data_IF_913745720317
#
_entry.id   IF_913745720317
#
_cell.length_a   1.000
_cell.length_b   1.000
_cell.length_c   1.000
_cell.angle_alpha   90.00
_cell.angle_beta   90.00
_cell.angle_gamma   90.00
#
_symmetry.space_group_name_H-M   'P 1'
#
loop_
_entity.id
_entity.type
_entity.pdbx_description
1 polymer ?
#
# COMPACT_ATOMS: atom_id res chain seq x y z
N UNK A 1 59.91 44.80 -34.43
CA UNK A 1 59.92 43.90 -33.24
C UNK A 1 58.63 44.29 -32.57
N UNK A 2 57.58 43.31 -32.85
CA UNK A 2 56.77 43.10 -32.00
C UNK A 2 56.79 41.45 -31.60
N UNK A 3 56.12 41.83 -30.17
CA UNK A 3 56.31 40.21 -29.48
C UNK A 3 55.55 39.46 -29.37
N UNK A 4 55.89 38.26 -29.38
CA UNK A 4 54.38 36.98 -29.22
C UNK A 4 54.09 37.11 -28.19
N UNK A 5 53.20 36.37 -27.82
CA UNK A 5 52.00 35.78 -26.96
C UNK A 5 51.67 35.01 -27.29
N UNK A 6 52.31 33.89 -26.52
CA UNK A 6 51.43 32.08 -26.80
C UNK A 6 50.13 31.90 -26.21
N UNK A 7 49.07 31.29 -26.35
CA UNK A 7 47.99 31.17 -26.48
C UNK A 7 47.74 29.43 -26.55
N UNK A 8 47.61 28.90 -24.90
CA UNK A 8 47.47 27.50 -24.81
C UNK A 8 46.76 27.63 -23.70
N UNK A 9 46.34 26.26 -23.07
CA UNK A 9 44.93 25.41 -23.34
C UNK A 9 44.52 25.24 -22.15
N UNK A 10 42.97 25.70 -22.88
CA UNK A 10 41.76 24.90 -21.74
C UNK A 10 41.01 23.96 -22.23
N UNK A 11 41.61 23.24 -21.81
CA UNK A 11 41.36 21.51 -21.76
C UNK A 11 39.83 21.51 -20.61
N UNK A 12 38.80 22.19 -21.40
CA UNK A 12 37.18 21.77 -20.93
C UNK A 12 36.98 19.86 -21.06
N UNK A 13 37.44 19.27 -20.65
CA UNK A 13 37.12 17.82 -20.19
C UNK A 13 36.17 18.14 -19.84
N UNK A 14 34.52 17.54 -20.23
CA UNK A 14 33.18 17.51 -20.31
C UNK A 14 33.31 16.31 -18.89
N UNK A 15 33.56 16.54 -17.93
CA UNK A 15 33.01 15.85 -16.50
C UNK A 15 31.44 15.82 -17.25
N UNK A 16 30.58 14.73 -17.87
CA UNK A 16 29.29 14.18 -17.63
C UNK A 16 29.35 13.26 -16.99
N UNK A 17 29.97 13.75 -15.42
CA UNK A 17 28.83 12.93 -14.36
C UNK A 17 27.62 12.30 -14.65
N UNK A 18 27.83 10.90 -14.38
CA UNK A 18 26.83 9.91 -14.94
C UNK A 18 26.25 10.01 -13.97
N UNK A 19 25.32 11.07 -13.95
CA UNK A 19 23.39 11.29 -13.33
C UNK A 19 22.95 9.82 -13.43
N UNK A 20 23.34 8.39 -12.89
CA UNK A 20 22.04 7.65 -13.23
C UNK A 20 21.10 8.33 -12.45
N UNK A 21 20.29 7.73 -13.05
CA UNK A 21 18.87 8.39 -12.64
C UNK A 21 18.74 7.15 -11.52
N UNK A 22 18.97 7.78 -10.16
CA UNK A 22 18.43 6.99 -8.87
C UNK A 22 16.98 6.72 -9.01
N UNK A 23 16.72 5.44 -9.52
CA UNK A 23 15.64 4.55 -10.09
C UNK A 23 14.67 5.65 -8.53
N UNK A 24 13.74 6.28 -9.37
CA UNK A 24 13.13 7.47 -8.55
C UNK A 24 11.92 6.02 -7.69
N UNK A 25 12.13 5.45 -6.39
CA UNK A 25 10.85 5.17 -6.06
C UNK A 25 9.40 6.19 -6.54
N UNK A 26 8.21 5.25 -6.87
CA UNK A 26 7.15 5.51 -7.52
C UNK A 26 6.61 6.31 -6.62
N UNK A 27 6.68 7.72 -6.55
CA UNK A 27 6.41 8.76 -5.49
C UNK A 27 4.70 8.41 -5.21
N UNK A 28 3.73 7.80 -5.73
CA UNK A 28 2.65 7.12 -5.34
C UNK A 28 2.75 5.73 -4.63
N UNK A 29 3.37 5.42 -4.45
CA UNK A 29 3.62 3.99 -3.86
C UNK A 29 3.73 4.23 -2.01
N UNK A 30 3.41 3.18 -1.26
CA UNK A 30 3.50 3.81 0.40
C UNK A 30 4.85 3.25 0.58
N UNK A 31 5.96 3.60 1.19
CA UNK A 31 7.14 2.90 1.49
C UNK A 31 7.03 1.41 2.18
N UNK A 32 7.71 0.37 1.91
CA UNK A 32 7.77 -0.81 2.36
C UNK A 32 7.81 -0.84 4.17
N UNK A 33 7.93 -1.46 4.63
CA UNK A 33 7.92 -1.76 6.08
C UNK A 33 9.52 -2.09 6.60
N UNK A 34 10.04 -1.76 7.25
CA UNK A 34 11.64 -2.26 8.25
C UNK A 34 11.28 -3.32 8.07
N UNK A 35 12.54 -3.66 8.87
CA UNK A 35 12.43 -5.38 9.58
C UNK A 35 12.62 -4.86 10.76
N UNK A 36 11.26 -6.01 10.98
CA UNK A 36 10.23 -5.73 12.54
C UNK A 36 9.55 -4.54 12.35
N UNK A 37 9.61 -3.61 11.84
CA UNK A 37 8.29 -2.81 11.51
C UNK A 37 6.99 -3.34 11.33
N UNK A 38 5.93 -3.07 12.47
CA UNK A 38 4.62 -2.94 12.26
C UNK A 38 3.49 -1.85 13.10
N UNK A 39 2.76 -1.89 12.11
CA UNK A 39 1.64 -1.00 12.45
C UNK A 39 0.04 -1.70 12.93
N UNK A 40 -0.60 -0.63 13.47
CA UNK A 40 -1.53 -1.39 14.03
C UNK A 40 -2.85 -0.40 13.78
N UNK A 41 -3.82 -0.88 13.65
CA UNK A 41 -5.61 -1.15 13.50
C UNK A 41 -6.18 -1.41 15.14
N UNK A 42 -6.67 -0.37 15.28
CA UNK A 42 -7.66 -0.98 16.60
C UNK A 42 -8.77 -0.38 16.74
N UNK A 43 -9.42 -0.17 17.48
CA UNK A 43 -10.84 0.29 17.87
C UNK A 43 -11.14 1.44 17.73
N UNK A 44 -9.91 1.86 17.80
CA UNK A 44 -10.56 3.90 17.28
C UNK A 44 -9.02 4.77 16.42
N UNK A 45 -9.46 5.64 16.17
CA UNK A 45 -8.77 6.17 15.49
C UNK A 45 -7.13 6.35 16.25
N UNK A 46 -7.43 7.20 17.82
CA UNK A 46 -6.46 7.78 18.28
C UNK A 46 -5.19 6.64 18.78
N UNK A 47 -5.68 5.31 18.96
CA UNK A 47 -5.15 4.19 19.50
C UNK A 47 -4.22 3.14 18.34
N UNK A 48 -4.39 3.50 16.72
CA UNK A 48 -4.23 2.86 15.67
C UNK A 48 -2.74 4.21 15.13
N UNK A 49 -1.97 3.80 14.65
CA UNK A 49 -0.57 3.98 13.73
C UNK A 49 -1.02 4.57 12.50
N UNK A 50 -2.45 4.16 11.69
CA UNK A 50 -3.16 5.16 10.44
C UNK A 50 -3.69 6.51 11.11
N UNK A 51 -3.11 7.63 10.31
CA UNK A 51 -3.62 8.85 10.35
C UNK A 51 -4.79 8.88 9.06
N UNK A 52 -4.78 7.98 8.25
CA UNK A 52 -5.90 8.53 7.40
C UNK A 52 -7.15 6.97 6.72
N UNK A 53 -7.57 6.40 7.95
CA UNK A 53 -8.52 5.73 8.51
C UNK A 53 -9.63 6.96 8.05
N UNK A 54 -10.93 6.04 6.94
CA UNK A 54 -11.88 6.57 6.48
C UNK A 54 -11.67 7.91 5.49
N UNK A 55 -10.70 8.13 5.02
CA UNK A 55 -10.03 9.34 4.11
C UNK A 55 -9.06 8.43 2.97
N UNK A 56 -9.74 7.92 1.78
CA UNK A 56 -8.60 6.53 0.72
C UNK A 56 -7.74 7.29 -0.14
N UNK A 57 -7.15 8.21 0.23
CA UNK A 57 -6.92 9.59 -0.80
C UNK A 57 -5.17 8.98 -1.05
N UNK A 58 -4.98 7.69 -0.62
CA UNK A 58 -3.62 6.83 -1.59
C UNK A 58 -4.25 5.26 -1.10
N UNK A 59 -3.31 4.76 -1.66
CA UNK A 59 -3.79 3.46 -1.76
C UNK A 59 -3.71 2.40 -0.61
N UNK A 60 -2.21 3.31 0.26
CA UNK A 60 -2.18 2.99 1.69
C UNK A 60 -3.31 2.99 2.68
N UNK A 61 -4.14 4.18 2.44
CA UNK A 61 -5.48 4.91 3.33
C UNK A 61 -6.21 3.92 2.88
N UNK A 62 -6.54 3.55 1.44
CA UNK A 62 -7.38 2.25 1.33
C UNK A 62 -7.22 0.97 1.82
N UNK A 63 -6.20 0.56 2.06
CA UNK A 63 -5.76 -0.58 2.85
C UNK A 63 -6.36 -0.21 4.36
N UNK A 64 -6.05 0.49 5.05
CA UNK A 64 -6.09 0.82 6.07
C UNK A 64 -7.50 0.82 6.35
N UNK A 65 -8.13 1.57 5.58
CA UNK A 65 -9.66 1.72 5.33
C UNK A 65 -10.30 0.32 5.89
N UNK A 66 -10.46 -0.50 5.07
CA UNK A 66 -10.78 -2.15 4.71
C UNK A 66 -10.23 -2.80 5.87
N UNK A 67 -9.05 -2.44 6.46
CA UNK A 67 -9.00 -3.37 8.03
C UNK A 67 -9.69 -2.92 9.14
N UNK A 68 -9.24 -1.56 9.15
CA UNK A 68 -10.03 -0.81 10.38
C UNK A 68 -11.69 -0.94 10.09
N UNK A 69 -12.26 -1.16 9.13
CA UNK A 69 -13.36 -1.36 8.72
C UNK A 69 -13.91 -3.55 9.38
N UNK A 70 -13.16 -4.37 9.09
CA UNK A 70 -12.85 -5.59 9.80
C UNK A 70 -12.58 -5.64 11.05
N UNK A 71 -11.67 -4.90 11.53
CA UNK A 71 -11.57 -4.68 12.55
C UNK A 71 -12.60 -4.08 14.27
N UNK A 72 -13.70 -2.99 13.52
CA UNK A 72 -14.55 -2.20 14.22
C UNK A 72 -15.55 -3.55 13.78
N UNK A 73 -15.89 -3.72 12.57
CA UNK A 73 -17.44 -4.05 12.52
C UNK A 73 -18.17 -2.98 11.90
N UNK A 74 -17.45 -1.86 11.20
CA UNK A 74 -17.69 -1.01 10.88
C UNK A 74 -18.20 -1.23 9.31
N UNK A 75 -19.82 -1.08 8.99
CA UNK A 75 -19.48 -1.04 8.03
C UNK A 75 -19.59 -0.16 6.52
N UNK A 76 -19.89 1.34 7.19
CA UNK A 76 -19.30 2.60 6.63
C UNK A 76 -17.72 2.98 6.25
N UNK A 77 -17.07 2.23 6.82
CA UNK A 77 -15.81 2.20 6.21
C UNK A 77 -15.66 1.09 4.66
N UNK A 78 -16.31 0.05 5.04
CA UNK A 78 -16.22 -1.10 4.06
C UNK A 78 -16.80 -0.06 2.32
N UNK A 79 -17.75 0.44 2.58
CA UNK A 79 -18.41 1.05 1.58
C UNK A 79 -17.54 2.27 1.32
N UNK A 80 -16.27 2.88 1.96
CA UNK A 80 -15.55 4.19 1.47
C UNK A 80 -14.55 3.43 -0.07
N UNK A 81 -14.56 1.93 0.43
CA UNK A 81 -13.02 1.23 -0.18
C UNK A 81 -13.75 0.31 -1.18
N UNK A 82 -14.63 -0.58 -0.99
CA UNK A 82 -15.54 -1.52 -1.91
C UNK A 82 -16.65 -1.15 -2.27
N UNK A 83 -16.75 -1.30 -3.14
CA UNK A 83 -18.03 -1.51 -4.28
C UNK A 83 -18.85 -2.23 -3.83
N UNK A 84 -18.42 -3.63 -3.23
CA UNK A 84 -19.04 -5.02 -2.90
C UNK A 84 -19.31 -5.16 -1.50
N UNK A 85 -18.52 -4.28 -0.35
CA UNK A 85 -19.15 -4.04 1.09
C UNK A 85 -20.23 -5.04 1.03
N UNK A 86 -21.30 -4.88 0.80
CA UNK A 86 -22.57 -5.41 1.37
C UNK A 86 -22.94 -6.87 1.93
N UNK A 87 -21.56 -7.43 0.95
CA UNK A 87 -21.07 -9.09 1.15
C UNK A 87 -20.94 -9.43 2.23
N UNK A 88 -19.99 -8.11 3.22
CA UNK A 88 -19.60 -8.50 4.57
C UNK A 88 -20.74 -8.20 5.65
N UNK A 89 -22.16 -7.74 5.67
CA UNK A 89 -23.17 -7.45 6.35
C UNK A 89 -22.87 -8.77 7.52
N UNK A 90 -23.41 -9.71 6.91
CA UNK A 90 -23.43 -11.24 7.39
C UNK A 90 -21.71 -11.14 8.62
N UNK A 91 -20.56 -10.73 8.31
CA UNK A 91 -19.54 -10.90 9.27
C UNK A 91 -19.63 -9.88 10.14
N UNK A 92 -20.26 -8.70 10.18
CA UNK A 92 -20.62 -7.65 11.44
C UNK A 92 -21.61 -8.13 12.61
N UNK A 93 -22.13 -9.29 12.61
CA UNK A 93 -23.24 -9.71 13.34
C UNK A 93 -22.94 -10.11 14.60
N UNK A 94 -22.00 -9.61 15.22
CA UNK A 94 -21.49 -9.62 16.71
C UNK A 94 -20.23 -8.18 16.73
N UNK A 95 -20.45 -7.71 18.14
CA UNK A 95 -19.49 -6.12 18.15
C UNK A 95 -18.40 -7.09 18.15
N UNK A 96 -17.23 -6.34 17.55
CA UNK A 96 -15.98 -6.32 17.66
C UNK A 96 -15.31 -6.53 19.18
N UNK A 97 -14.48 -7.10 19.34
CA UNK A 97 -13.85 -7.41 21.00
C UNK A 97 -12.57 -6.34 20.94
N UNK A 98 -12.98 -5.51 21.86
CA UNK A 98 -12.34 -4.25 22.59
C UNK A 98 -11.02 -4.67 22.40
N UNK A 99 -10.63 -5.48 22.63
CA UNK A 99 -8.90 -6.14 23.66
C UNK A 99 -8.48 -6.49 22.23
N UNK A 100 -9.05 -6.19 20.75
CA UNK A 100 -8.08 -7.08 19.77
C UNK A 100 -7.46 -5.53 18.89
N UNK A 101 -6.39 -6.21 18.50
CA UNK A 101 -6.28 -5.21 17.20
C UNK A 101 -5.70 -5.95 16.40
N UNK A 102 -5.27 -5.35 15.03
CA UNK A 102 -4.57 -6.08 13.80
C UNK A 102 -3.38 -5.04 13.59
N UNK A 103 -2.02 -5.91 13.61
CA UNK A 103 -0.68 -5.65 13.32
C UNK A 103 -0.70 -5.78 12.05
N UNK A 104 -0.23 -5.09 10.78
CA UNK A 104 0.31 -5.33 9.47
C UNK A 104 1.48 -4.30 9.15
N UNK A 105 1.79 -5.20 8.18
CA UNK A 105 2.70 -4.38 7.39
C UNK A 105 3.24 -4.53 5.78
N UNK A 106 3.19 -3.15 5.21
CA UNK A 106 3.33 -3.89 3.88
C UNK A 106 4.86 -4.36 3.56
N UNK A 107 4.74 -5.34 2.43
CA UNK A 107 5.72 -6.39 2.06
C UNK A 107 6.23 -6.24 0.68
N UNK A 108 5.27 -5.53 -0.18
CA UNK A 108 5.66 -5.65 -1.85
C UNK A 108 4.30 -4.24 -2.12
N UNK A 109 4.90 -3.73 -2.93
CA UNK A 109 4.14 -2.37 -3.52
C UNK A 109 4.84 -2.04 -4.73
N UNK A 110 4.06 -2.19 -5.66
CA UNK A 110 4.32 -1.95 -7.52
C UNK A 110 2.96 -1.03 -8.26
N UNK A 111 3.58 -0.84 -8.90
CA UNK A 111 2.08 -0.44 -9.87
C UNK A 111 2.33 -1.58 -11.17
N UNK A 112 0.97 -1.56 -11.55
CA UNK A 112 0.48 -2.45 -13.25
C UNK A 112 0.86 -1.45 -14.17
N UNK A 113 1.89 -2.23 -14.57
CA UNK A 113 2.31 -1.36 -16.51
C UNK A 113 1.12 -2.18 -17.41
N UNK A 114 1.22 -1.49 -18.25
CA UNK A 114 0.84 -1.53 -20.00
C UNK A 114 1.37 -2.97 -20.25
N UNK A 115 0.93 -4.20 -20.74
CA UNK A 115 1.48 -5.42 -21.23
C UNK A 115 2.38 -5.80 -20.40
N UNK A 116 2.50 -6.26 -19.00
CA UNK A 116 2.77 -6.99 -18.52
C UNK A 116 2.43 -8.21 -18.08
N UNK A 117 3.23 -9.48 -18.21
CA UNK A 117 2.63 -10.83 -18.19
C UNK A 117 2.66 -10.94 -16.87
N UNK A 118 1.09 -12.27 -16.72
CA UNK A 118 1.07 -12.50 -15.61
C UNK A 118 0.29 -11.26 -14.62
N UNK A 119 -0.52 -10.89 -15.25
CA UNK A 119 -1.30 -9.24 -14.42
C UNK A 119 -2.51 -10.79 -13.00
N UNK A 120 -2.39 -9.81 -12.36
CA UNK A 120 -3.86 -10.09 -11.30
C UNK A 120 -5.12 -10.20 -12.16
N UNK A 121 -5.79 -10.99 -12.39
CA UNK A 121 -7.71 -10.94 -13.06
C UNK A 121 -8.46 -9.48 -12.52
N UNK A 122 -8.72 -8.91 -13.43
CA UNK A 122 -9.60 -7.78 -13.55
C UNK A 122 -8.42 -6.17 -12.74
N UNK A 123 -6.86 -6.37 -13.35
CA UNK A 123 -6.05 -5.34 -13.22
C UNK A 123 -5.87 -4.84 -14.51
N UNK A 124 -5.94 -3.32 -14.00
CA UNK A 124 -5.67 -2.86 -15.50
C UNK A 124 -4.38 -1.59 -15.22
N UNK A 125 -3.70 -0.94 -16.22
CA UNK A 125 -2.68 -0.33 -16.58
C UNK A 125 -3.15 0.95 -15.28
N UNK A 126 -2.07 1.30 -14.29
CA UNK A 126 -1.91 2.25 -13.23
C UNK A 126 -2.64 1.97 -12.20
N UNK A 127 -3.43 0.85 -11.93
CA UNK A 127 -3.17 -0.02 -11.01
C UNK A 127 -2.51 -0.38 -9.85
N UNK A 128 -2.51 -0.33 -8.37
CA UNK A 128 -1.42 -0.40 -7.38
C UNK A 128 -2.15 -2.08 -6.80
N UNK A 129 -0.68 -2.69 -6.77
CA UNK A 129 -0.72 -3.98 -5.95
C UNK A 129 -0.16 -3.82 -4.58
N UNK A 130 -0.55 -3.80 -3.40
CA UNK A 130 -0.15 -4.41 -2.47
C UNK A 130 -0.04 -5.72 -1.78
N UNK A 131 1.38 -6.17 -1.43
CA UNK A 131 1.05 -7.32 -0.54
C UNK A 131 1.50 -6.89 0.58
N UNK A 132 0.15 -7.26 1.85
CA UNK A 132 0.82 -6.93 3.10
C UNK A 132 0.31 -8.44 4.15
N UNK A 133 1.41 -8.29 5.13
CA UNK A 133 1.10 -9.16 5.79
C UNK A 133 0.82 -8.99 7.38
N UNK A 134 -0.10 -9.33 7.81
CA UNK A 134 -1.50 -9.15 8.55
C UNK A 134 -1.39 -10.22 10.20
N UNK A 135 -1.72 -9.99 11.36
CA UNK A 135 -1.47 -10.72 12.71
C UNK A 135 -3.06 -10.18 13.79
N UNK A 136 -3.51 -10.99 13.71
CA UNK A 136 -4.36 -10.75 15.30
C UNK A 136 -3.42 -10.89 16.46
N UNK A 137 -3.69 -9.53 17.17
CA UNK A 137 -3.26 -9.39 18.92
C UNK A 137 -4.32 -9.23 19.79
N UNK A 138 -3.88 -8.99 20.92
CA UNK A 138 -5.25 -8.64 22.04
C UNK A 138 -4.04 -7.43 22.63
N UNK A 139 -4.67 -6.46 23.25
CA UNK A 139 -4.21 -5.75 24.19
C UNK A 139 -3.38 -6.64 25.51
N UNK A 140 -2.02 -5.74 25.75
CA UNK A 140 -1.21 -6.41 26.86
C UNK A 140 -0.48 -7.50 26.06
N UNK A 141 -1.09 -8.16 25.16
CA UNK A 141 0.12 -9.39 24.29
C UNK A 141 0.24 -9.24 23.21
N UNK A 142 1.55 -9.46 22.68
CA UNK A 142 2.20 -10.01 21.51
C UNK A 142 1.16 -10.36 20.68
N UNK A 143 1.16 -9.79 19.19
CA UNK A 143 0.28 -10.57 17.94
C UNK A 143 0.78 -11.65 17.73
N UNK A 144 0.76 -12.52 17.68
CA UNK A 144 0.65 -13.81 17.50
C UNK A 144 0.59 -13.80 15.80
N UNK A 145 1.44 -14.75 15.19
CA UNK A 145 1.72 -14.98 13.80
C UNK A 145 0.06 -16.01 13.92
N UNK A 146 -0.86 -15.38 12.70
CA UNK A 146 -1.96 -16.48 12.61
C UNK A 146 -2.06 -17.36 11.63
N UNK A 147 -1.23 -17.50 11.16
CA UNK A 147 -0.33 -18.62 10.28
C UNK A 147 -1.05 -18.40 9.09
N UNK A 148 -2.56 -17.29 8.77
CA UNK A 148 -2.27 -16.87 7.37
C UNK A 148 -1.18 -15.80 6.31
N UNK A 149 -1.24 -16.50 5.02
CA UNK A 149 -0.19 -15.98 4.10
C UNK A 149 -0.38 -14.26 4.25
N UNK A 150 0.60 -13.54 4.00
CA UNK A 150 0.70 -12.52 3.07
C UNK A 150 -0.69 -12.54 2.66
N UNK A 151 -1.16 -10.87 1.77
CA UNK A 151 -2.50 -11.07 1.22
C UNK A 151 -1.93 -9.94 -0.15
N UNK A 152 -2.47 -10.21 -0.86
CA UNK A 152 -2.63 -9.43 -2.21
C UNK A 152 -3.28 -8.69 -2.49
N UNK A 153 -3.39 -6.85 -2.32
CA UNK A 153 -4.14 -5.82 -2.25
C UNK A 153 -4.54 -5.28 -3.95
N UNK A 154 -5.14 -5.47 -4.62
CA UNK A 154 -5.27 -4.84 -6.06
C UNK A 154 -6.20 -3.96 -5.61
N UNK A 155 -5.33 -2.41 -5.88
CA UNK A 155 -6.42 -1.53 -5.51
C UNK A 155 -6.09 -0.45 -7.16
N UNK A 156 -7.90 0.15 -6.97
CA UNK A 156 -7.89 0.89 -8.63
C UNK A 156 -8.13 2.72 -8.30
N UNK A 157 -7.81 3.64 -8.80
CA UNK A 157 -7.48 5.16 -8.62
C UNK A 157 -9.32 5.53 -9.06
N UNK A 158 -10.18 5.80 -8.74
CA UNK A 158 -11.24 6.36 -9.04
C UNK A 158 -11.21 7.87 -9.75
N UNK A 159 -12.57 7.98 -10.26
CA UNK A 159 -12.23 9.61 -11.26
C UNK A 159 -12.49 10.63 -10.15
N UNK A 160 -13.27 10.40 -8.89
CA UNK A 160 -13.11 11.60 -7.73
C UNK A 160 -11.36 11.61 -7.35
N UNK A 161 -10.37 10.97 -7.25
CA UNK A 161 -8.94 10.98 -6.74
C UNK A 161 -9.29 9.96 -5.58
N UNK A 162 -10.17 8.78 -5.54
CA UNK A 162 -10.29 8.27 -4.35
C UNK A 162 -9.31 6.95 -4.85
N UNK A 163 -8.92 5.92 -3.63
CA UNK A 163 -8.57 4.64 -4.13
C UNK A 163 -10.21 3.84 -3.39
N UNK A 164 -9.81 2.52 -4.19
CA UNK A 164 -10.80 1.78 -3.61
C UNK A 164 -10.07 0.45 -4.37
N UNK A 165 -10.42 -0.67 -3.31
CA UNK A 165 -9.87 -2.00 -3.33
C UNK A 165 -11.12 -2.66 -4.38
N UNK A 166 -10.35 -3.19 -5.51
CA UNK A 166 -10.65 -4.56 -6.68
C UNK A 166 -10.87 -5.62 -6.43
N UNK A 167 -10.22 -6.42 -5.43
CA UNK A 167 -9.73 -7.41 -5.08
C UNK A 167 -8.86 -7.42 -4.00
N UNK A 168 -8.58 -8.62 -3.31
CA UNK A 168 -7.55 -8.96 -2.15
C UNK A 168 -7.30 -10.53 -1.86
N UNK A 169 -6.77 -11.19 -1.71
CA UNK A 169 -6.57 -12.55 -1.10
C UNK A 169 -5.12 -12.92 -1.25
N UNK A 170 -5.00 -14.67 -1.34
CA UNK A 170 -3.59 -14.67 -1.27
C UNK A 170 -2.81 -14.55 -2.60
N UNK A 171 -1.28 -14.08 -2.37
CA UNK A 171 -0.36 -13.82 -3.52
C UNK A 171 -0.24 -14.94 -4.81
N UNK A 172 -0.52 -13.83 -5.85
CA UNK A 172 -0.14 -15.04 -6.93
C UNK A 172 -1.66 -15.96 -7.30
N UNK A 173 -2.52 -16.07 -5.89
CA UNK A 173 -3.98 -16.59 -6.83
C UNK A 173 -4.73 -15.88 -7.47
N UNK A 174 -5.63 -16.34 -8.06
CA UNK A 174 -6.39 -15.59 -9.47
C UNK A 174 -7.71 -14.68 -8.44
N UNK A 175 -7.02 -13.34 -7.92
CA UNK A 175 -7.58 -12.80 -7.53
C UNK A 175 -9.22 -12.71 -8.34
N UNK A 176 -10.01 -13.46 -7.25
CA UNK A 176 -11.68 -13.54 -7.73
C UNK A 176 -12.56 -12.35 -6.59
N UNK A 177 -13.62 -12.06 -7.37
CA UNK A 177 -13.98 -11.34 -6.60
C UNK A 177 -14.52 -11.65 -5.32
N UNK A 178 -13.99 -11.05 -4.41
CA UNK A 178 -15.36 -10.80 -3.28
C UNK A 178 -16.11 -9.87 -3.62
#
# INVERSE_FOLDING_TARGET
>A
MIAFRPFLPLCAVLLLAILRPAMAADPGLPPLARPGQWYYVTQSDGNSSSHCIGSPATPLCAVETLLACFQRGQMALCRLVDDGAEQYAQVFTAPSDPGKYLAYRILAARRIEAGQGNMPARAQPGDVLLTVDQREGQLGRYARATGAPAQDFLLHRRPDGRWKIVSWGDPGENLGAH
#
